data_IF_498496496568
#
_entry.id   IF_498496496568
#
_cell.length_a   1.000
_cell.length_b   1.000
_cell.length_c   1.000
_cell.angle_alpha   90.00
_cell.angle_beta   90.00
_cell.angle_gamma   90.00
#
_symmetry.space_group_name_H-M   'P 1'
#
loop_
_entity.id
_entity.type
_entity.pdbx_description
1 polymer ?
#
# COMPACT_ATOMS: atom_id res chain seq x y z
N UNK A 1 -35.36 -7.09 15.17
CA UNK A 1 -35.16 -6.02 14.51
C UNK A 1 -34.02 -5.13 14.50
N UNK A 2 -32.74 -5.15 13.84
CA UNK A 2 -31.72 -4.66 14.24
C UNK A 2 -32.06 -3.15 13.43
N UNK A 3 -32.19 -2.33 14.14
CA UNK A 3 -32.33 -0.46 13.96
C UNK A 3 -30.64 -0.26 13.57
N UNK A 4 -30.48 -0.05 12.30
CA UNK A 4 -29.14 1.07 12.42
C UNK A 4 -29.27 2.70 12.21
N UNK A 5 -28.64 3.24 13.12
CA UNK A 5 -28.48 4.86 13.08
C UNK A 5 -27.71 5.30 12.39
N UNK A 6 -27.90 6.39 11.05
CA UNK A 6 -27.14 6.91 10.64
C UNK A 6 -27.33 8.12 10.49
N UNK A 7 -25.96 8.95 10.35
CA UNK A 7 -26.00 10.30 10.82
C UNK A 7 -25.20 10.82 9.73
N UNK A 8 -26.19 12.24 9.03
CA UNK A 8 -25.98 12.72 7.77
C UNK A 8 -25.47 14.16 8.13
N UNK A 9 -25.34 14.72 7.06
CA UNK A 9 -24.36 16.13 7.57
C UNK A 9 -24.45 16.91 6.01
N UNK A 10 -24.12 18.35 6.49
CA UNK A 10 -24.29 19.37 5.34
C UNK A 10 -23.25 19.93 6.08
N UNK A 11 -22.37 20.76 5.39
CA UNK A 11 -21.09 20.91 5.56
C UNK A 11 -21.81 22.72 4.62
N UNK A 12 -21.48 23.81 4.96
CA UNK A 12 -21.29 24.62 4.04
C UNK A 12 -20.78 26.08 4.68
N UNK A 13 -19.63 25.88 4.23
CA UNK A 13 -18.65 27.39 4.96
C UNK A 13 -18.85 28.16 3.34
N UNK A 14 -18.20 29.08 4.21
CA UNK A 14 -17.67 31.08 3.55
C UNK A 14 -16.68 31.61 4.06
N UNK A 15 -15.22 31.90 3.10
CA UNK A 15 -14.74 32.98 3.59
C UNK A 15 -15.00 34.06 3.02
N UNK A 16 -13.92 35.07 2.61
CA UNK A 16 -14.01 35.86 1.52
C UNK A 16 -13.07 35.46 0.48
N UNK A 17 -12.30 34.48 0.45
CA UNK A 17 -11.52 33.59 -0.47
C UNK A 17 -12.14 32.58 -1.31
N UNK A 18 -12.63 31.58 0.20
CA UNK A 18 -12.96 29.98 -0.09
C UNK A 18 -14.79 29.61 0.26
N UNK A 19 -14.95 29.18 -0.54
CA UNK A 19 -16.41 28.48 -0.59
C UNK A 19 -16.67 27.15 0.07
N UNK A 20 -16.87 26.77 0.40
CA UNK A 20 -17.29 25.43 0.97
C UNK A 20 -19.01 24.58 0.75
N UNK A 21 -19.23 23.59 0.15
CA UNK A 21 -20.77 23.18 0.33
C UNK A 21 -20.46 21.38 0.01
N UNK A 22 -20.82 20.59 1.09
CA UNK A 22 -20.99 19.47 1.02
C UNK A 22 -22.37 18.56 1.45
N UNK A 23 -22.57 17.56 1.57
CA UNK A 23 -22.77 16.57 1.80
C UNK A 23 -22.81 14.78 2.00
N UNK A 24 -23.14 14.26 3.10
CA UNK A 24 -22.77 13.25 2.96
C UNK A 24 -23.53 11.87 4.23
N UNK A 25 -22.78 11.11 4.64
CA UNK A 25 -23.86 10.40 5.76
C UNK A 25 -22.40 9.47 6.24
N UNK A 26 -22.70 9.43 7.76
CA UNK A 26 -21.96 8.35 8.32
C UNK A 26 -20.18 8.36 8.08
N UNK A 27 -19.88 9.94 8.12
CA UNK A 27 -18.78 10.59 7.46
C UNK A 27 -18.53 10.53 6.45
N UNK A 28 -19.19 9.49 5.37
CA UNK A 28 -18.59 9.37 4.25
C UNK A 28 -19.36 10.77 3.50
N UNK A 29 -18.79 11.38 2.28
CA UNK A 29 -19.03 12.10 1.66
C UNK A 29 -19.82 11.62 0.21
N UNK A 30 -21.37 12.25 -0.09
CA UNK A 30 -22.04 11.71 -1.03
C UNK A 30 -22.38 12.83 -2.26
N UNK A 31 -21.88 14.23 -2.16
CA UNK A 31 -22.13 14.82 -2.83
C UNK A 31 -21.21 16.37 -1.94
N UNK A 32 -20.47 17.40 -3.73
CA UNK A 32 -20.29 18.57 -3.38
C UNK A 32 -20.21 19.16 -3.93
N UNK A 33 -20.24 20.70 -4.20
CA UNK A 33 -19.64 21.33 -4.91
C UNK A 33 -18.87 22.11 -5.25
N UNK A 34 -18.74 21.44 -6.53
CA UNK A 34 -17.04 22.45 -7.39
C UNK A 34 -17.27 23.86 -7.62
N UNK A 35 -17.18 24.82 -7.32
CA UNK A 35 -17.31 26.38 -7.30
C UNK A 35 -16.67 26.68 -8.44
N UNK A 36 -14.94 25.85 -8.73
CA UNK A 36 -14.19 26.37 -9.50
C UNK A 36 -14.95 26.06 -11.31
N UNK A 37 -15.20 24.50 -10.91
CA UNK A 37 -16.10 23.89 -12.37
C UNK A 37 -17.39 24.33 -12.63
N UNK A 38 -17.97 24.86 -11.43
CA UNK A 38 -19.51 25.48 -11.13
C UNK A 38 -20.47 23.85 -11.87
N UNK A 39 -20.10 23.05 -10.83
CA UNK A 39 -20.97 22.00 -11.16
C UNK A 39 -20.98 20.94 -9.57
N UNK A 40 -22.41 20.52 -9.30
CA UNK A 40 -22.18 19.56 -8.41
C UNK A 40 -21.05 18.01 -8.73
N UNK A 41 -20.67 17.35 -7.91
CA UNK A 41 -20.02 16.23 -8.20
C UNK A 41 -20.65 15.10 -6.86
N UNK A 42 -20.96 14.41 -7.90
CA UNK A 42 -21.03 13.00 -6.60
C UNK A 42 -20.44 12.11 -6.47
N UNK A 43 -20.16 11.91 -5.45
CA UNK A 43 -19.35 10.77 -5.20
C UNK A 43 -19.46 9.20 -4.12
N UNK A 44 -20.35 8.80 -4.56
CA UNK A 44 -21.15 7.88 -4.35
C UNK A 44 -20.21 7.02 -4.79
N UNK A 45 -19.93 5.29 -4.00
CA UNK A 45 -19.17 4.07 -4.67
C UNK A 45 -19.95 3.74 -5.87
N UNK A 46 -19.43 3.02 -6.84
CA UNK A 46 -19.94 2.53 -7.77
C UNK A 46 -20.93 1.44 -7.64
N UNK A 47 -20.95 0.55 -6.52
CA UNK A 47 -21.99 -0.19 -5.45
C UNK A 47 -23.05 0.27 -5.29
N UNK A 48 -23.26 1.73 -5.15
CA UNK A 48 -24.40 1.95 -3.97
C UNK A 48 -25.66 2.39 -5.63
N UNK A 49 -26.38 2.31 -4.96
CA UNK A 49 -27.78 2.69 -6.16
C UNK A 49 -27.51 4.05 -6.38
N UNK A 50 -27.77 4.72 -7.36
CA UNK A 50 -27.73 5.89 -8.39
C UNK A 50 -28.57 6.76 -7.34
N UNK A 51 -27.95 7.91 -6.94
CA UNK A 51 -28.38 9.20 -6.03
C UNK A 51 -28.55 10.26 -7.03
N UNK A 52 -29.56 11.30 -6.87
CA UNK A 52 -29.57 12.61 -7.83
C UNK A 52 -29.65 13.71 -6.84
N UNK A 53 -28.98 14.46 -6.98
CA UNK A 53 -29.01 16.00 -6.59
C UNK A 53 -29.01 17.24 -7.41
N UNK A 54 -30.44 17.01 -8.33
CA UNK A 54 -31.17 18.01 -8.80
C UNK A 54 -30.78 19.49 -7.81
N UNK A 55 -30.53 20.47 -8.85
CA UNK A 55 -30.82 21.74 -8.35
C UNK A 55 -30.13 21.79 -7.09
N UNK A 56 -29.37 21.32 -6.20
CA UNK A 56 -28.23 21.37 -5.27
C UNK A 56 -27.34 21.92 -5.51
N UNK A 57 -26.46 22.18 -6.50
CA UNK A 57 -25.83 23.46 -7.28
C UNK A 57 -25.84 24.89 -6.74
N UNK A 58 -27.22 24.76 -7.53
CA UNK A 58 -27.71 26.16 -7.38
C UNK A 58 -28.42 26.88 -6.03
N UNK A 59 -28.58 25.76 -5.33
CA UNK A 59 -29.13 25.92 -3.99
C UNK A 59 -27.29 26.18 -2.68
N UNK A 60 -25.90 25.20 -3.44
CA UNK A 60 -25.04 25.56 -2.94
C UNK A 60 -24.66 27.50 -3.07
N UNK A 61 -25.31 27.62 -4.02
CA UNK A 61 -24.70 29.22 -4.91
C UNK A 61 -25.42 30.10 -3.82
N UNK A 62 -26.68 29.96 -3.76
CA UNK A 62 -27.20 30.63 -3.32
C UNK A 62 -27.10 31.07 -1.37
N UNK A 63 -26.70 29.50 -0.70
CA UNK A 63 -26.56 29.49 0.29
C UNK A 63 -25.01 30.21 0.37
N UNK A 64 -24.38 30.10 -0.58
CA UNK A 64 -23.01 31.25 -0.07
C UNK A 64 -23.13 33.05 0.03
N UNK A 65 -23.91 33.05 -0.75
CA UNK A 65 -24.84 35.05 -0.29
C UNK A 65 -25.12 35.12 1.10
N UNK A 66 -25.82 33.87 1.42
CA UNK A 66 -26.46 33.79 2.94
C UNK A 66 -25.01 34.01 4.12
N UNK A 67 -24.61 32.73 3.62
CA UNK A 67 -23.40 32.65 4.66
C UNK A 67 -22.53 33.85 4.74
N UNK A 68 -22.13 34.78 3.29
CA UNK A 68 -21.41 35.97 3.85
C UNK A 68 -22.24 37.30 3.98
N UNK A 69 -23.72 37.14 3.99
CA UNK A 69 -24.57 37.71 4.49
C UNK A 69 -24.94 37.90 6.02
N UNK A 70 -24.56 36.74 6.69
CA UNK A 70 -24.54 36.25 8.13
C UNK A 70 -23.36 36.53 8.58
N UNK A 71 -22.12 36.53 7.85
CA UNK A 71 -20.87 36.86 8.29
C UNK A 71 -20.75 38.14 8.67
N UNK A 72 -21.19 39.02 7.99
CA UNK A 72 -20.90 40.55 7.97
C UNK A 72 -21.54 41.32 9.10
N UNK A 73 -23.12 40.74 9.47
CA UNK A 73 -23.71 40.84 10.78
C UNK A 73 -22.83 40.07 11.98
N UNK A 74 -22.59 38.93 12.05
CA UNK A 74 -21.81 38.38 13.00
C UNK A 74 -20.18 39.35 13.77
N UNK A 75 -19.51 39.44 12.49
CA UNK A 75 -18.39 40.68 12.40
C UNK A 75 -18.75 41.69 13.34
N UNK A 76 -19.54 42.28 12.47
CA UNK A 76 -20.45 43.59 13.89
C UNK A 76 -21.02 43.63 15.18
N UNK A 77 -21.70 42.47 15.33
CA UNK A 77 -22.10 41.87 16.28
C UNK A 77 -21.01 41.47 17.27
N UNK A 78 -20.00 40.83 17.17
CA UNK A 78 -18.89 40.24 17.70
C UNK A 78 -17.01 40.39 17.51
N UNK A 79 -17.31 41.89 17.20
CA UNK A 79 -16.26 43.04 16.59
C UNK A 79 -14.90 42.34 16.31
N UNK A 80 -15.42 40.97 15.69
CA UNK A 80 -14.32 40.24 15.61
C UNK A 80 -13.49 39.56 16.49
N UNK A 81 -13.56 38.54 17.63
CA UNK A 81 -12.78 38.08 18.10
C UNK A 81 -11.56 37.26 17.52
N UNK A 82 -10.08 37.41 18.09
CA UNK A 82 -9.03 36.55 17.75
C UNK A 82 -9.88 35.16 17.15
N UNK A 83 -9.12 34.86 16.05
CA UNK A 83 -9.62 33.39 15.63
C UNK A 83 -8.61 32.02 16.07
N UNK A 84 -8.82 31.63 16.86
CA UNK A 84 -9.04 29.97 17.14
C UNK A 84 -8.28 29.62 16.68
N UNK A 85 -7.01 28.71 16.60
CA UNK A 85 -6.04 28.27 15.75
C UNK A 85 -5.27 27.11 16.33
N UNK A 86 -5.83 25.98 15.69
CA UNK A 86 -5.45 24.66 15.95
C UNK A 86 -4.54 24.31 15.12
N UNK A 87 -2.87 23.66 15.31
CA UNK A 87 -1.89 22.97 14.14
C UNK A 87 -2.33 21.63 13.58
N UNK A 88 -1.89 21.33 12.16
CA UNK A 88 -2.64 20.03 12.06
C UNK A 88 -1.65 18.53 12.47
N UNK A 89 -2.26 17.73 12.62
CA UNK A 89 -1.89 16.71 13.09
C UNK A 89 -1.59 15.50 11.40
N UNK A 90 -0.19 15.19 11.29
CA UNK A 90 -0.46 14.64 9.77
C UNK A 90 0.90 13.47 10.23
N UNK A 91 -0.41 12.40 8.77
CA UNK A 91 -0.30 10.76 8.96
C UNK A 91 0.31 10.54 8.11
N UNK A 92 1.12 9.74 7.14
CA UNK A 92 1.22 9.46 6.06
C UNK A 92 1.33 7.56 5.85
N UNK A 93 0.45 6.67 5.09
CA UNK A 93 0.44 5.26 4.72
C UNK A 93 -0.11 4.86 3.84
N UNK A 94 0.03 3.66 3.18
CA UNK A 94 -0.35 3.49 1.92
C UNK A 94 -2.34 2.96 1.65
N UNK A 95 -2.69 3.07 1.27
CA UNK A 95 -3.57 1.91 1.00
C UNK A 95 -4.07 0.80 0.94
N UNK A 96 -3.13 0.12 0.23
CA UNK A 96 -2.93 -0.84 0.23
C UNK A 96 -1.69 -1.34 0.48
N UNK A 97 -1.26 -2.89 1.29
CA UNK A 97 0.04 -4.10 1.01
C UNK A 97 1.03 -3.45 -0.07
N UNK A 98 1.94 -2.84 0.11
CA UNK A 98 2.94 -2.63 -0.86
C UNK A 98 3.81 -3.55 -1.62
N UNK A 99 3.45 -3.50 -2.81
CA UNK A 99 4.26 -4.30 -3.50
C UNK A 99 4.87 -3.79 -4.72
N UNK A 100 6.38 -3.90 -4.98
CA UNK A 100 7.04 -3.21 -5.73
C UNK A 100 6.20 -2.92 -7.46
N UNK A 101 6.26 -2.28 -7.98
CA UNK A 101 6.16 -2.26 -9.65
C UNK A 101 4.70 -2.59 -9.71
N UNK A 102 3.70 -2.56 -8.45
CA UNK A 102 2.22 -2.38 -8.42
C UNK A 102 1.40 -1.16 -8.17
N UNK A 103 0.36 -0.82 -8.98
CA UNK A 103 -0.14 0.57 -8.59
C UNK A 103 -0.86 0.48 -7.00
N UNK A 104 -0.72 1.25 -6.35
CA UNK A 104 -1.04 1.74 -5.14
C UNK A 104 -0.92 3.48 -4.80
N UNK A 105 -1.99 3.56 -3.53
CA UNK A 105 -2.46 4.87 -2.87
C UNK A 105 -1.46 5.26 -1.81
N UNK A 106 -0.77 6.50 -1.79
CA UNK A 106 -0.39 7.11 -0.90
C UNK A 106 -1.46 8.12 -0.31
N UNK A 107 -1.87 7.66 1.40
CA UNK A 107 -2.73 8.37 1.88
C UNK A 107 -1.88 9.35 2.65
N UNK A 108 -2.48 11.01 2.91
CA UNK A 108 -1.77 11.75 3.58
C UNK A 108 -3.00 12.29 4.26
N UNK A 109 -2.94 12.09 5.55
CA UNK A 109 -4.51 12.00 6.29
C UNK A 109 -3.65 13.33 7.40
N UNK A 110 -4.67 14.53 7.04
CA UNK A 110 -4.04 15.95 7.81
C UNK A 110 -5.81 15.87 8.83
N UNK A 111 -5.54 16.34 10.39
CA UNK A 111 -6.49 16.26 10.94
C UNK A 111 -6.22 17.34 12.00
N UNK A 112 -7.03 17.55 12.48
CA UNK A 112 -7.04 18.68 14.04
C UNK A 112 -7.00 19.46 13.50
N UNK A 113 -6.89 20.43 12.97
CA UNK A 113 -6.65 21.58 12.24
C UNK A 113 -7.75 22.32 12.20
N UNK A 114 -7.33 23.67 12.81
CA UNK A 114 -8.61 24.93 12.73
C UNK A 114 -7.92 26.15 12.58
N UNK A 115 -8.35 27.16 11.78
CA UNK A 115 -9.06 26.92 10.72
C UNK A 115 -8.75 26.14 9.49
N UNK A 116 -9.45 26.26 8.54
CA UNK A 116 -9.41 25.61 7.02
C UNK A 116 -8.48 27.34 6.44
N UNK A 117 -8.35 27.24 5.07
CA UNK A 117 -7.26 25.88 4.47
C UNK A 117 -6.30 25.52 4.75
N UNK A 118 -5.79 24.27 4.56
CA UNK A 118 -4.59 23.91 4.57
C UNK A 118 -3.87 23.68 2.91
N UNK A 119 -2.78 24.17 2.62
CA UNK A 119 -2.16 23.11 1.89
C UNK A 119 -1.52 21.98 1.65
N UNK A 120 -1.48 21.25 0.95
CA UNK A 120 -0.36 19.85 1.25
C UNK A 120 -0.06 20.01 0.13
N UNK A 121 1.55 19.31 -0.55
CA UNK A 121 2.53 19.41 -1.35
C UNK A 121 2.55 17.69 -0.86
N UNK A 122 3.16 16.61 -2.39
CA UNK A 122 3.65 15.71 -2.34
C UNK A 122 4.90 15.92 -3.11
N UNK A 123 6.78 15.07 -2.96
CA UNK A 123 7.39 15.09 -3.14
C UNK A 123 7.89 13.57 -3.21
N UNK A 124 8.52 13.30 -4.58
CA UNK A 124 9.25 11.52 -4.67
C UNK A 124 10.88 11.70 -4.92
N UNK A 125 11.25 11.16 -4.10
CA UNK A 125 12.73 11.81 -4.04
C UNK A 125 12.92 13.14 -4.01
N UNK A 126 12.89 13.76 -3.37
CA UNK A 126 12.75 15.18 -3.08
C UNK A 126 12.44 15.78 -4.53
N UNK A 127 11.68 15.64 -4.85
CA UNK A 127 11.31 16.03 -6.32
C UNK A 127 9.88 16.64 -5.97
N UNK A 128 8.96 17.59 -6.35
CA UNK A 128 8.08 18.01 -6.21
C UNK A 128 6.84 17.29 -7.09
N UNK A 129 5.54 16.42 -7.13
CA UNK A 129 4.99 15.91 -7.74
C UNK A 129 3.48 16.39 -7.66
N UNK A 130 2.88 16.77 -9.33
CA UNK A 130 1.28 17.09 -8.96
C UNK A 130 0.66 16.35 -9.40
N UNK A 131 1.01 15.39 -10.14
CA UNK A 131 0.37 14.33 -10.89
C UNK A 131 -0.59 13.53 -10.34
N UNK A 132 -1.26 12.98 -10.58
CA UNK A 132 -1.99 11.91 -9.53
C UNK A 132 -1.78 12.42 -8.20
N UNK A 133 -1.94 14.07 -7.96
CA UNK A 133 -2.60 14.27 -6.62
C UNK A 133 -4.18 14.53 -6.45
N UNK A 134 -4.86 14.63 -5.70
CA UNK A 134 -6.45 14.50 -5.39
C UNK A 134 -5.89 15.16 -3.87
N UNK A 135 -7.05 16.03 -3.67
CA UNK A 135 -7.21 16.75 -2.22
C UNK A 135 -8.48 16.64 -2.00
N UNK A 136 -9.13 15.71 -0.56
CA UNK A 136 -10.58 15.57 -0.89
C UNK A 136 -11.22 16.98 -0.17
N UNK A 137 -12.99 17.42 -0.22
CA UNK A 137 -13.47 18.08 0.89
C UNK A 137 -13.14 18.19 2.18
N UNK A 138 -13.01 19.14 3.01
CA UNK A 138 -13.37 19.93 3.87
C UNK A 138 -14.25 18.71 5.10
N UNK A 139 -14.13 17.65 6.21
CA UNK A 139 -14.59 17.19 6.84
C UNK A 139 -14.37 17.69 8.14
N UNK A 140 -15.83 17.66 8.93
CA UNK A 140 -15.71 18.10 10.37
C UNK A 140 -15.62 17.01 11.61
N UNK A 141 -14.68 17.06 12.27
CA UNK A 141 -14.99 16.76 13.65
C UNK A 141 -15.74 17.20 14.71
N UNK A 142 -16.12 15.56 15.74
CA UNK A 142 -16.69 15.90 17.13
C UNK A 142 -16.42 16.99 17.57
N UNK A 143 -15.23 17.53 17.81
CA UNK A 143 -14.40 18.71 18.61
C UNK A 143 -14.35 19.61 17.73
N UNK A 144 -14.99 19.91 16.23
CA UNK A 144 -15.12 21.17 15.83
C UNK A 144 -13.82 21.20 14.50
N UNK A 145 -12.82 20.98 15.02
CA UNK A 145 -11.84 21.10 13.69
C UNK A 145 -12.11 20.13 12.77
N UNK A 146 -11.42 20.35 11.45
CA UNK A 146 -11.31 19.89 10.45
C UNK A 146 -10.33 18.59 9.84
N UNK A 147 -10.58 17.86 9.08
CA UNK A 147 -9.85 17.17 8.78
C UNK A 147 -9.71 17.03 6.69
N UNK A 148 -8.96 16.71 5.88
CA UNK A 148 -8.64 16.19 4.90
C UNK A 148 -7.80 14.72 4.51
N UNK A 149 -7.92 14.25 3.46
CA UNK A 149 -7.17 13.20 2.71
C UNK A 149 -6.50 13.93 1.32
N UNK A 150 -5.22 14.37 1.44
CA UNK A 150 -4.37 14.00 0.32
C UNK A 150 -4.62 12.71 -0.24
N UNK A 151 -4.41 12.47 -1.40
CA UNK A 151 -4.00 11.10 -2.04
C UNK A 151 -2.96 11.05 -3.17
N UNK A 152 -1.76 10.47 -3.25
CA UNK A 152 -1.00 10.46 -4.39
C UNK A 152 -1.27 8.82 -5.20
N UNK A 153 -1.47 8.51 -6.54
CA UNK A 153 -1.19 7.28 -7.36
C UNK A 153 0.51 7.38 -7.22
N UNK A 154 0.81 6.29 -7.18
CA UNK A 154 2.25 5.29 -6.77
C UNK A 154 2.18 4.47 -7.50
N UNK A 155 3.51 4.26 -8.15
CA UNK A 155 4.06 2.65 -8.85
C UNK A 155 5.08 2.37 -7.99
N UNK A 156 5.21 1.98 -6.24
CA UNK A 156 6.57 2.04 -5.43
C UNK A 156 7.70 1.14 -6.50
N UNK A 157 9.17 1.75 -6.52
CA UNK A 157 10.49 1.26 -6.97
C UNK A 157 11.18 1.12 -5.53
N UNK A 158 11.92 0.23 -5.65
CA UNK A 158 12.73 -0.19 -4.55
C UNK A 158 13.83 1.13 -4.03
N UNK A 159 13.82 1.49 -2.77
CA UNK A 159 14.37 2.93 -2.62
C UNK A 159 13.54 4.01 -2.92
N UNK A 160 12.29 4.26 -3.39
CA UNK A 160 11.47 5.03 -3.62
C UNK A 160 11.16 5.98 -2.03
N UNK A 161 11.05 7.29 -1.97
CA UNK A 161 11.07 8.02 -0.80
C UNK A 161 10.08 8.78 -1.48
N UNK A 162 8.76 8.76 -0.35
CA UNK A 162 7.89 9.74 -0.36
C UNK A 162 8.01 10.73 0.42
N UNK A 163 7.11 11.75 0.24
CA UNK A 163 6.59 12.92 1.17
C UNK A 163 5.94 13.83 1.10
N UNK A 164 5.19 14.02 2.06
CA UNK A 164 3.96 14.81 2.16
C UNK A 164 4.36 15.91 3.26
N UNK A 165 3.74 17.65 2.42
CA UNK A 165 4.20 18.50 3.06
C UNK A 165 2.95 19.42 3.70
N UNK A 166 3.03 19.74 4.83
CA UNK A 166 1.53 20.37 5.08
C UNK A 166 1.94 22.00 5.99
N UNK A 167 1.53 22.74 5.06
CA UNK A 167 1.41 24.01 5.59
C UNK A 167 0.28 24.48 6.01
N UNK A 168 0.06 25.29 7.06
CA UNK A 168 -1.19 26.03 7.96
C UNK A 168 -0.79 26.94 8.64
N UNK A 169 -2.11 28.00 8.91
CA UNK A 169 -1.49 29.47 9.40
C UNK A 169 -1.23 29.30 11.10
N UNK A 170 -1.63 28.17 11.60
CA UNK A 170 -0.94 27.63 13.05
C UNK A 170 0.22 27.50 13.13
N UNK A 171 0.86 27.08 12.07
CA UNK A 171 2.36 26.97 12.04
C UNK A 171 3.27 27.80 11.92
N UNK A 172 2.88 28.94 11.59
CA UNK A 172 3.67 29.93 12.01
C UNK A 172 4.97 30.62 11.07
N UNK A 173 4.43 29.43 9.68
CA UNK A 173 5.75 29.25 8.43
C UNK A 173 6.13 28.37 8.88
N UNK A 174 6.38 27.68 9.62
CA UNK A 174 6.95 26.58 9.88
C UNK A 174 6.16 24.88 9.52
N UNK A 175 6.39 24.39 8.17
CA UNK A 175 5.70 23.19 7.35
C UNK A 175 5.94 22.53 7.94
N UNK A 176 5.03 21.31 8.39
CA UNK A 176 5.35 20.40 8.62
C UNK A 176 5.41 19.08 7.84
N UNK A 177 6.52 18.72 7.51
CA UNK A 177 6.83 17.43 6.32
C UNK A 177 7.12 15.75 7.38
N UNK A 178 5.88 14.78 6.52
CA UNK A 178 5.83 13.36 7.08
C UNK A 178 6.53 12.82 5.52
N UNK A 179 7.88 11.93 5.88
CA UNK A 179 8.43 10.99 4.98
C UNK A 179 7.81 9.42 4.91
N UNK A 180 7.98 8.92 4.01
CA UNK A 180 7.36 7.79 4.06
C UNK A 180 8.56 6.93 2.92
N UNK A 181 8.86 5.72 3.19
CA UNK A 181 9.58 4.80 2.68
C UNK A 181 9.11 3.40 2.38
N UNK A 182 9.37 2.78 1.52
CA UNK A 182 9.14 1.36 1.23
C UNK A 182 9.52 0.28 2.63
N UNK A 183 8.72 -0.22 3.14
CA UNK A 183 8.68 -1.14 4.19
C UNK A 183 9.80 -2.67 3.69
N UNK A 184 10.77 -2.46 4.73
CA UNK A 184 11.37 -3.62 4.14
C UNK A 184 11.16 -5.14 3.59
N UNK A 185 9.89 -5.32 4.17
CA UNK A 185 9.32 -6.78 3.37
C UNK A 185 8.84 -6.58 2.13
N UNK A 186 8.49 -5.49 1.59
CA UNK A 186 8.02 -5.44 -0.11
C UNK A 186 9.58 -4.79 -0.48
N UNK A 187 10.49 -4.75 -0.16
CA UNK A 187 11.98 -4.42 -0.88
C UNK A 187 12.74 -5.95 -0.88
N UNK A 188 11.92 -7.11 -0.69
CA UNK A 188 12.33 -8.36 -0.95
C UNK A 188 12.90 -8.33 -2.74
N UNK A 189 14.16 -8.37 -2.70
CA UNK A 189 14.45 -9.36 -3.92
C UNK A 189 14.33 -10.70 -4.35
N UNK A 190 14.25 -11.56 -5.17
CA UNK A 190 14.15 -13.09 -5.13
C UNK A 190 14.63 -13.30 -4.26
N UNK A 191 14.67 -14.41 -3.26
CA UNK A 191 15.82 -14.91 -2.25
C UNK A 191 16.46 -15.64 -3.02
N UNK A 192 17.75 -15.37 -3.00
CA UNK A 192 18.66 -15.91 -2.82
C UNK A 192 18.61 -17.54 -2.20
N UNK A 193 17.88 -17.76 -1.35
CA UNK A 193 17.64 -18.85 -0.59
C UNK A 193 17.67 -19.84 -1.01
N UNK A 194 16.19 -19.90 -2.39
CA UNK A 194 15.77 -21.65 -2.64
C UNK A 194 16.86 -21.38 -4.03
N UNK A 195 17.57 -20.54 -4.53
CA UNK A 195 18.73 -21.05 -5.38
C UNK A 195 19.81 -21.75 -4.81
N UNK A 196 20.23 -21.12 -3.52
CA UNK A 196 21.58 -21.20 -3.22
C UNK A 196 21.31 -23.08 -1.85
N UNK A 197 20.02 -23.38 -1.89
CA UNK A 197 19.81 -24.74 -1.53
C UNK A 197 19.62 -25.40 -2.38
N UNK A 198 19.02 -25.19 -3.30
CA UNK A 198 19.45 -26.30 -4.64
C UNK A 198 20.74 -26.48 -5.69
N UNK A 199 21.53 -25.10 -5.09
CA UNK A 199 22.86 -25.64 -5.35
C UNK A 199 23.36 -26.46 -4.63
N UNK A 200 23.61 -26.06 -3.39
CA UNK A 200 24.37 -26.98 -2.52
C UNK A 200 23.33 -28.47 -2.40
N UNK A 201 21.90 -28.72 -2.51
CA UNK A 201 21.64 -29.94 -2.47
C UNK A 201 21.82 -31.08 -3.92
N UNK A 202 21.89 -30.31 -4.29
CA UNK A 202 22.31 -30.55 -6.61
C UNK A 202 23.83 -31.49 -6.29
N UNK A 203 24.88 -30.24 -5.53
CA UNK A 203 26.47 -30.59 -5.30
C UNK A 203 26.85 -31.90 -4.51
N UNK A 204 25.94 -31.78 -3.05
CA UNK A 204 26.13 -33.51 -2.16
C UNK A 204 25.35 -34.16 -3.18
N UNK A 205 24.50 -34.05 -3.66
CA UNK A 205 23.56 -35.43 -4.81
C UNK A 205 24.51 -35.81 -5.37
N UNK A 206 25.20 -35.17 -6.50
CA UNK A 206 26.45 -35.81 -7.57
C UNK A 206 27.49 -36.30 -6.67
N UNK A 207 28.15 -35.76 -5.63
CA UNK A 207 28.90 -36.42 -4.97
C UNK A 207 28.92 -37.41 -4.38
N UNK A 208 27.48 -37.62 -3.74
CA UNK A 208 26.45 -39.10 -3.17
C UNK A 208 26.59 -40.68 -4.54
N UNK A 209 26.04 -39.93 -5.50
CA UNK A 209 26.23 -40.40 -7.51
C UNK A 209 27.52 -41.60 -7.27
N UNK A 210 28.15 -40.44 -7.60
CA UNK A 210 30.12 -40.80 -7.45
C UNK A 210 30.96 -41.49 -6.84
N UNK A 211 30.41 -41.19 -5.68
CA UNK A 211 31.16 -42.30 -4.16
C UNK A 211 30.45 -43.45 -4.47
N UNK A 212 28.76 -43.74 -5.07
CA UNK A 212 28.56 -45.01 -4.34
C UNK A 212 28.44 -45.49 -5.71
N UNK A 213 28.60 -45.05 -6.85
CA UNK A 213 29.30 -45.76 -8.46
C UNK A 213 30.37 -46.27 -7.90
N UNK A 214 31.84 -45.55 -7.49
CA UNK A 214 32.60 -45.79 -7.49
C UNK A 214 32.57 -47.51 -6.31
N UNK A 215 31.86 -47.64 -5.29
CA UNK A 215 31.61 -48.35 -4.09
C UNK A 215 31.01 -49.67 -5.02
N UNK A 216 29.56 -49.38 -5.93
CA UNK A 216 29.40 -50.81 -6.45
C UNK A 216 30.25 -51.34 -7.34
N UNK A 217 31.16 -50.25 -8.38
CA UNK A 217 32.22 -50.85 -8.98
C UNK A 217 32.89 -51.55 -8.56
N UNK A 218 33.52 -50.82 -6.88
CA UNK A 218 34.90 -52.19 -6.75
C UNK A 218 34.10 -53.38 -6.06
N UNK A 219 32.47 -53.13 -5.25
CA UNK A 219 32.02 -54.45 -5.31
C UNK A 219 32.20 -55.62 -6.23
N UNK A 220 31.48 -55.23 -7.09
CA UNK A 220 31.42 -55.96 -8.14
C UNK A 220 32.78 -56.42 -8.65
N UNK A 221 33.93 -55.35 -8.69
CA UNK A 221 34.78 -56.26 -9.32
C UNK A 221 35.70 -56.94 -8.42
N UNK A 222 35.82 -57.00 -6.85
CA UNK A 222 36.71 -57.67 -6.08
C UNK A 222 35.52 -59.17 -5.89
N UNK A 223 34.35 -59.57 -6.72
CA UNK A 223 34.10 -60.63 -5.85
C UNK A 223 34.00 -61.46 -7.64
N UNK A 224 34.78 -60.98 -8.62
CA UNK A 224 35.53 -61.50 -9.62
C UNK A 224 36.77 -62.41 -9.68
N UNK A 225 38.04 -61.84 -8.82
CA UNK A 225 38.81 -63.06 -8.27
C UNK A 225 38.33 -64.53 -8.16
N UNK A 226 37.29 -64.78 -7.23
CA UNK A 226 37.12 -65.66 -6.11
C UNK A 226 35.82 -66.51 -7.26
N UNK A 227 35.09 -65.98 -8.16
CA UNK A 227 34.59 -67.07 -8.96
C UNK A 227 35.13 -67.92 -10.45
N UNK A 228 36.14 -66.99 -10.87
CA UNK A 228 37.46 -67.14 -11.64
C UNK A 228 38.05 -68.54 -10.82
N UNK A 229 38.90 -68.48 -9.92
CA UNK A 229 39.27 -69.56 -9.27
C UNK A 229 38.54 -70.65 -8.43
N UNK A 230 36.94 -70.92 -8.09
CA UNK A 230 36.52 -71.72 -8.07
C UNK A 230 35.99 -72.33 -9.45
N UNK A 231 36.08 -71.88 -10.46
CA UNK A 231 35.69 -72.61 -11.72
C UNK A 231 37.01 -73.44 -12.02
N UNK A 232 38.20 -72.93 -12.25
CA UNK A 232 39.33 -73.63 -12.55
C UNK A 232 39.08 -75.03 -11.30
N UNK A 233 39.14 -75.30 -10.45
CA UNK A 233 39.29 -76.34 -9.24
C UNK A 233 38.07 -77.37 -9.69
N UNK A 234 36.95 -76.52 -10.08
CA UNK A 234 36.19 -77.67 -10.54
C UNK A 234 36.51 -78.15 -11.48
N UNK A 235 37.03 -77.66 -12.57
CA UNK A 235 37.14 -78.10 -13.77
C UNK A 235 38.66 -79.16 -13.94
N UNK A 236 39.45 -78.77 -12.83
CA UNK A 236 40.39 -79.85 -12.37
C UNK A 236 40.14 -81.05 -11.89
N UNK A 237 38.80 -80.79 -11.08
CA UNK A 237 38.50 -81.99 -10.67
C UNK A 237 37.52 -82.83 -11.50
N UNK A 238 36.79 -82.32 -12.42
CA UNK A 238 36.13 -83.10 -13.54
C UNK A 238 37.27 -84.41 -14.46
N UNK A 239 38.43 -83.32 -14.68
CA UNK A 239 39.42 -84.40 -15.14
C UNK A 239 40.34 -85.26 -14.74
N UNK A 240 40.23 -85.31 -13.42
CA UNK A 240 40.63 -86.44 -12.13
C UNK A 240 39.82 -87.32 -11.87
N UNK A 241 38.24 -87.17 -12.35
CA UNK A 241 37.54 -88.59 -12.17
C UNK A 241 37.04 -89.33 -13.65
N UNK A 242 37.60 -89.40 -14.19
CA UNK A 242 37.28 -90.06 -15.34
C UNK A 242 38.38 -90.81 -16.73
N UNK A 243 39.55 -91.27 -15.80
CA UNK A 243 40.32 -92.20 -15.62
C UNK A 243 39.85 -93.23 -14.78
N UNK A 244 39.38 -94.55 -15.05
CA UNK A 244 39.25 -95.73 -14.52
C UNK A 244 40.41 -96.99 -15.24
N UNK A 245 40.79 -97.24 -14.52
CA UNK A 245 42.12 -98.50 -15.16
C UNK A 245 41.00 -99.80 -15.52
N UNK A 246 40.54 -99.91 -16.57
CA UNK A 246 40.14 -101.33 -17.27
C UNK A 246 41.27 -102.13 -17.47
N UNK A 247 41.12 -103.35 -17.12
CA UNK A 247 42.02 -104.53 -17.59
C UNK A 247 42.53 -104.40 -18.76
#
# INVERSE_FOLDING_TARGET
MVVYIHKDFSITGCSETEKESMTGSNGEEAWHADFNKKTGVVTLPDFADPMSFPGYYEESVAEQEVCKQNMAVLIKAYESPPEEMDPPETFIYSRNDVQLAVENTLICHVTGFFPPPVSVSWAKNNVIVTEDVSLSQYRTRSDGSFLVFSSLKITPEDGDVYSCTVNHRALLGQPQTRIWSIPEAAAVLPSLGPALFCGVGLTLGLLGVTTGLFFLIKATTTDMPDMAKNIKHLMQWTQSKTVSPGF
#
